data_IF_641983488141
#
_entry.id   IF_641983488141
#
_cell.length_a   1.000
_cell.length_b   1.000
_cell.length_c   1.000
_cell.angle_alpha   90.00
_cell.angle_beta   90.00
_cell.angle_gamma   90.00
#
_symmetry.space_group_name_H-M   'P 1'
#
loop_
_entity.id
_entity.type
_entity.pdbx_description
1 polymer ?
#
# COMPACT_ATOMS: atom_id res chain seq x y z
N UNK A 1 -20.00 -50.06 -1.35
CA UNK A 1 -19.60 -49.29 -1.93
C UNK A 1 -20.23 -48.88 -3.39
N UNK A 2 -21.05 -47.71 -3.28
CA UNK A 2 -21.59 -47.37 -4.39
C UNK A 2 -21.41 -45.71 -4.90
N UNK A 3 -20.69 -45.24 -5.43
CA UNK A 3 -20.25 -44.29 -5.79
C UNK A 3 -21.74 -43.44 -6.21
N UNK A 4 -22.24 -42.94 -5.05
CA UNK A 4 -23.43 -42.02 -5.12
C UNK A 4 -22.56 -40.84 -5.78
N UNK A 5 -23.53 -40.53 -7.49
CA UNK A 5 -22.82 -39.80 -8.31
C UNK A 5 -23.89 -38.27 -7.56
N UNK A 6 -23.00 -37.51 -7.60
CA UNK A 6 -23.54 -35.65 -7.43
C UNK A 6 -24.45 -35.08 -8.39
N UNK A 7 -25.97 -34.96 -8.26
CA UNK A 7 -26.45 -34.00 -8.97
C UNK A 7 -26.41 -32.48 -9.04
N UNK A 8 -25.85 -32.29 -10.35
CA UNK A 8 -25.63 -30.53 -10.44
C UNK A 8 -27.63 -30.27 -10.86
N UNK A 9 -27.71 -28.89 -9.99
CA UNK A 9 -29.05 -28.66 -10.15
C UNK A 9 -28.65 -27.35 -10.52
N UNK A 10 -29.43 -26.65 -11.48
CA UNK A 10 -29.43 -25.65 -12.55
C UNK A 10 -30.58 -24.49 -12.15
N UNK A 11 -31.49 -25.45 -12.24
CA UNK A 11 -32.90 -25.09 -12.71
C UNK A 11 -34.17 -26.43 -12.03
N UNK A 12 -35.09 -25.97 -11.45
CA UNK A 12 -35.90 -26.40 -10.57
C UNK A 12 -35.91 -28.21 -10.97
N UNK A 13 -35.72 -29.22 -10.22
CA UNK A 13 -35.50 -30.41 -10.43
C UNK A 13 -36.49 -30.82 -9.31
N UNK A 14 -37.61 -31.93 -9.46
CA UNK A 14 -38.18 -32.69 -8.79
C UNK A 14 -37.37 -34.14 -8.37
N UNK A 15 -37.15 -34.71 -7.00
CA UNK A 15 -36.31 -35.27 -7.00
C UNK A 15 -37.30 -36.06 -5.61
N UNK A 16 -37.88 -37.46 -6.50
CA UNK A 16 -38.46 -38.90 -5.21
C UNK A 16 -37.53 -39.04 -4.20
N UNK A 17 -37.53 -39.10 -3.08
CA UNK A 17 -36.76 -39.66 -2.05
C UNK A 17 -37.86 -41.12 -1.31
N UNK A 18 -37.26 -42.13 -1.58
CA UNK A 18 -37.64 -43.62 -0.87
C UNK A 18 -37.29 -43.38 0.89
N UNK A 19 -38.29 -43.95 1.58
CA UNK A 19 -37.76 -44.08 3.08
C UNK A 19 -36.70 -45.12 3.23
N UNK A 20 -35.50 -44.63 3.72
CA UNK A 20 -34.26 -44.88 4.05
C UNK A 20 -33.24 -44.59 2.82
N UNK A 21 -33.57 -43.73 2.05
CA UNK A 21 -32.76 -43.48 0.97
C UNK A 21 -31.86 -41.59 1.48
N UNK A 22 -30.87 -41.89 0.98
CA UNK A 22 -30.06 -40.55 1.00
C UNK A 22 -29.53 -39.73 -0.02
N UNK A 23 -29.99 -38.86 0.09
CA UNK A 23 -29.62 -37.86 -1.09
C UNK A 23 -28.79 -36.73 -1.00
N UNK A 24 -27.15 -36.85 -1.81
CA UNK A 24 -26.53 -35.83 -1.68
C UNK A 24 -26.70 -35.05 -2.63
N UNK A 25 -26.74 -33.36 -2.77
CA UNK A 25 -27.16 -32.35 -3.71
C UNK A 25 -25.41 -31.68 -3.57
N UNK A 26 -25.19 -30.70 -4.98
CA UNK A 26 -24.18 -29.87 -5.38
C UNK A 26 -25.07 -28.46 -5.23
N UNK A 27 -24.77 -27.44 -4.68
CA UNK A 27 -25.30 -26.34 -4.99
C UNK A 27 -24.56 -25.25 -5.41
N UNK A 28 -24.75 -24.33 -6.47
CA UNK A 28 -24.01 -23.67 -7.11
C UNK A 28 -24.66 -21.91 -7.17
N UNK A 29 -25.65 -22.04 -6.85
CA UNK A 29 -26.42 -20.96 -6.51
C UNK A 29 -27.30 -21.11 -5.41
N UNK A 30 -28.33 -19.99 -4.74
CA UNK A 30 -28.88 -19.84 -3.83
C UNK A 30 -30.31 -20.45 -4.45
N UNK A 31 -31.01 -21.52 -3.67
CA UNK A 31 -31.87 -22.55 -3.88
C UNK A 31 -33.35 -22.64 -3.32
N UNK A 32 -34.38 -22.38 -3.47
CA UNK A 32 -35.15 -23.12 -2.46
C UNK A 32 -35.82 -24.14 -2.72
N UNK A 33 -35.42 -25.00 -1.81
CA UNK A 33 -36.10 -26.54 -1.91
C UNK A 33 -37.56 -26.51 -1.14
N UNK A 34 -38.53 -26.94 -1.80
CA UNK A 34 -40.05 -27.51 -1.38
C UNK A 34 -39.89 -28.92 -1.23
N UNK A 35 -40.11 -29.44 0.28
CA UNK A 35 -40.30 -30.52 0.59
C UNK A 35 -41.71 -31.12 1.03
N UNK A 36 -42.59 -32.12 -0.23
CA UNK A 36 -43.84 -32.07 0.10
C UNK A 36 -43.88 -33.68 0.33
N UNK A 37 -43.98 -33.96 1.86
CA UNK A 37 -44.74 -34.93 2.78
C UNK A 37 -45.77 -35.73 2.38
N UNK A 38 -45.95 -37.03 1.59
CA UNK A 38 -47.28 -37.48 1.88
C UNK A 38 -47.75 -38.47 2.62
N UNK A 39 -48.50 -38.35 3.80
CA UNK A 39 -49.07 -39.05 4.50
C UNK A 39 -50.03 -39.80 4.37
N UNK A 40 -50.04 -41.10 4.49
CA UNK A 40 -51.83 -42.14 4.28
C UNK A 40 -52.24 -42.00 5.79
N UNK A 41 -53.71 -41.46 5.86
CA UNK A 41 -54.68 -41.79 6.80
C UNK A 41 -55.16 -43.02 7.08
N UNK A 42 -54.48 -43.47 7.96
CA UNK A 42 -55.24 -44.78 8.68
C UNK A 42 -56.76 -45.04 8.36
N UNK A 43 -57.47 -45.36 8.10
CA UNK A 43 -58.83 -45.35 8.01
C UNK A 43 -59.58 -44.90 7.00
N UNK A 44 -58.84 -43.62 5.92
CA UNK A 44 -59.26 -43.09 4.81
C UNK A 44 -58.34 -43.73 3.58
N UNK A 45 -59.67 -43.12 2.37
CA UNK A 45 -58.79 -42.61 1.22
C UNK A 45 -58.07 -42.10 0.71
N UNK A 46 -57.82 -40.91 1.26
CA UNK A 46 -57.36 -39.85 1.36
C UNK A 46 -56.28 -39.22 1.73
N UNK A 47 -54.65 -39.05 0.68
CA UNK A 47 -53.61 -38.44 0.89
C UNK A 47 -53.81 -36.99 2.01
N UNK A 48 -52.81 -36.93 2.53
CA UNK A 48 -52.64 -35.43 3.40
C UNK A 48 -51.62 -35.13 2.83
N UNK A 49 -51.01 -33.84 2.53
CA UNK A 49 -49.67 -33.39 2.04
C UNK A 49 -49.20 -32.16 2.77
N UNK A 50 -47.73 -31.89 3.67
CA UNK A 50 -47.47 -30.55 4.17
C UNK A 50 -46.27 -30.67 3.22
N UNK A 51 -45.91 -29.23 3.06
CA UNK A 51 -44.90 -28.42 2.13
C UNK A 51 -44.33 -27.69 3.32
N UNK A 52 -42.99 -27.94 3.29
CA UNK A 52 -41.70 -27.70 4.14
C UNK A 52 -40.66 -26.54 2.92
N UNK A 53 -40.71 -25.22 2.83
CA UNK A 53 -39.79 -24.59 2.34
C UNK A 53 -38.54 -24.57 2.95
N UNK A 54 -37.52 -24.86 2.42
CA UNK A 54 -35.76 -24.54 2.83
C UNK A 54 -35.98 -22.90 1.96
N UNK A 55 -34.61 -22.66 2.55
CA UNK A 55 -33.66 -21.83 2.11
C UNK A 55 -32.83 -21.81 2.27
N UNK A 56 -31.81 -22.39 0.81
CA UNK A 56 -30.27 -22.55 0.89
C UNK A 56 -29.83 -21.17 0.03
N UNK A 57 -28.93 -20.49 0.85
CA UNK A 57 -27.85 -19.29 0.46
C UNK A 57 -26.56 -19.85 0.10
N UNK A 58 -26.75 -19.60 -1.07
CA UNK A 58 -25.09 -19.38 -1.90
C UNK A 58 -24.44 -19.00 -0.95
N UNK A 59 -23.11 -19.14 -0.90
CA UNK A 59 -22.27 -17.79 -0.46
C UNK A 59 -21.63 -17.27 -1.33
N UNK A 60 -22.05 -15.89 -1.81
CA UNK A 60 -21.27 -15.40 -3.37
C UNK A 60 -19.84 -15.42 -2.70
N UNK A 61 -18.84 -15.76 -3.36
CA UNK A 61 -17.16 -15.89 -2.93
C UNK A 61 -17.21 -14.90 -4.43
N UNK A 62 -16.09 -13.53 -4.41
CA UNK A 62 -16.23 -12.52 -5.33
C UNK A 62 -14.70 -11.97 -4.98
N UNK A 63 -13.85 -12.38 -5.92
CA UNK A 63 -12.21 -11.93 -5.50
C UNK A 63 -12.72 -10.59 -5.62
N UNK A 64 -11.33 -9.73 -5.77
CA UNK A 64 -11.11 -8.07 -5.76
C UNK A 64 -11.51 -8.01 -6.80
N UNK A 65 -12.07 -7.00 -7.59
CA UNK A 65 -12.03 -6.66 -9.26
C UNK A 65 -11.15 -5.87 -9.42
N UNK A 66 -10.62 -5.05 -8.14
CA UNK A 66 -9.21 -3.96 -8.80
C UNK A 66 -8.74 -3.74 -6.77
N UNK A 67 -7.81 -3.37 -6.92
CA UNK A 67 -6.78 -3.19 -5.96
C UNK A 67 -5.90 -2.12 -6.28
N UNK A 68 -5.85 -1.04 -5.47
CA UNK A 68 -5.77 0.83 -5.76
C UNK A 68 -5.14 0.86 -4.31
N UNK A 69 -3.82 1.33 -4.41
CA UNK A 69 -3.15 2.58 -3.43
C UNK A 69 -3.14 3.92 -3.76
N UNK A 70 -3.88 4.44 -2.78
CA UNK A 70 -3.41 5.98 -2.97
C UNK A 70 -3.12 7.00 -2.11
N UNK A 71 -2.52 8.41 -1.87
CA UNK A 71 -2.58 8.92 -0.76
C UNK A 71 -3.94 9.55 0.10
N UNK A 72 -4.15 9.46 1.20
CA UNK A 72 -5.32 10.01 2.32
C UNK A 72 -5.01 11.41 1.90
N UNK A 73 -4.26 11.81 2.20
CA UNK A 73 -3.76 13.64 1.86
C UNK A 73 -2.96 13.78 0.46
N UNK A 74 -3.14 15.04 0.12
CA UNK A 74 -2.62 15.62 -1.21
C UNK A 74 -1.08 15.99 -0.82
N UNK A 75 0.12 15.59 -1.59
CA UNK A 75 1.41 16.04 -1.28
C UNK A 75 2.35 15.27 -1.21
N UNK A 76 3.65 15.42 -0.83
CA UNK A 76 4.73 14.54 -0.53
C UNK A 76 4.55 14.24 0.83
N UNK A 77 5.84 13.22 1.12
CA UNK A 77 5.33 12.95 2.31
C UNK A 77 6.79 13.67 3.44
N UNK A 78 6.84 14.10 4.49
CA UNK A 78 7.01 14.77 5.14
C UNK A 78 8.52 14.10 6.51
N UNK A 79 9.54 14.26 6.44
CA UNK A 79 10.34 13.32 7.15
C UNK A 79 10.12 13.16 8.79
N UNK A 80 9.87 12.12 9.45
CA UNK A 80 9.26 11.98 10.59
C UNK A 80 7.29 12.81 10.83
N UNK A 81 7.09 12.86 9.90
CA UNK A 81 5.57 13.21 9.84
C UNK A 81 4.56 11.99 9.36
N UNK A 82 3.65 11.72 10.17
CA UNK A 82 2.76 10.68 9.56
C UNK A 82 2.16 10.90 8.56
N UNK A 83 2.04 9.92 7.56
CA UNK A 83 1.54 9.75 6.60
C UNK A 83 0.42 8.81 6.16
N UNK A 84 -0.32 9.08 5.02
CA UNK A 84 -1.33 7.93 5.65
C UNK A 84 -1.83 7.30 3.88
N UNK A 85 -1.64 6.50 4.06
CA UNK A 85 -1.74 5.16 2.43
C UNK A 85 -3.11 4.86 2.42
N UNK A 86 -3.84 4.84 1.63
CA UNK A 86 -4.83 3.84 1.66
C UNK A 86 -5.33 3.16 0.39
N UNK A 87 -5.53 1.59 0.60
CA UNK A 87 -5.83 0.51 -0.39
C UNK A 87 -7.18 0.34 -0.42
N UNK A 88 -7.65 0.71 -1.63
CA UNK A 88 -9.05 0.64 -1.92
C UNK A 88 -9.24 -0.71 -2.53
N UNK A 89 -10.02 -1.67 -2.23
CA UNK A 89 -10.38 -3.31 -2.95
C UNK A 89 -11.77 -3.23 -3.16
N UNK A 90 -12.35 -3.63 -4.09
CA UNK A 90 -13.50 -3.71 -4.95
C UNK A 90 -14.42 -4.72 -5.01
N UNK A 91 -15.65 -4.97 -4.68
CA UNK A 91 -16.20 -6.05 -5.13
C UNK A 91 -16.06 -7.06 -4.59
N UNK A 92 -15.33 -7.10 -3.33
CA UNK A 92 -14.75 -8.43 -2.36
C UNK A 92 -15.87 -9.54 -1.41
N UNK A 93 -16.06 -10.53 -1.83
CA UNK A 93 -16.90 -11.35 -0.63
C UNK A 93 -16.10 -13.20 -0.68
N UNK A 94 -16.29 -13.38 1.10
CA UNK A 94 -16.60 -12.69 1.88
C UNK A 94 -15.59 -11.80 2.93
N UNK A 95 -15.56 -10.91 3.49
CA UNK A 95 -14.93 -9.92 4.16
C UNK A 95 -13.95 -10.16 4.72
N UNK A 96 -14.86 -11.26 5.55
CA UNK A 96 -13.90 -11.70 7.11
C UNK A 96 -13.15 -12.73 6.43
N UNK A 97 -13.24 -13.09 5.36
CA UNK A 97 -12.12 -14.07 5.02
C UNK A 97 -10.76 -13.32 4.15
N UNK A 98 -10.67 -11.90 3.83
CA UNK A 98 -9.55 -10.91 3.37
C UNK A 98 -8.55 -10.80 4.39
N UNK A 99 -7.12 -11.14 4.03
CA UNK A 99 -6.12 -10.32 4.27
C UNK A 99 -5.69 -9.41 3.35
N UNK A 100 -5.49 -8.23 3.66
CA UNK A 100 -4.49 -7.08 3.12
C UNK A 100 -3.03 -6.67 4.19
N UNK A 101 -2.26 -7.14 2.61
CA UNK A 101 -0.80 -7.31 3.51
C UNK A 101 -0.08 -5.82 2.82
N UNK A 102 0.31 -4.84 3.73
CA UNK A 102 1.10 -4.01 3.11
C UNK A 102 2.77 -4.57 2.64
N UNK A 103 3.19 -4.14 1.58
CA UNK A 103 4.54 -4.09 1.40
C UNK A 103 5.30 -2.88 0.82
N UNK A 104 6.31 -2.31 1.61
CA UNK A 104 7.41 -1.39 1.21
C UNK A 104 8.58 -2.15 0.40
N UNK A 105 8.78 -1.82 -1.06
CA UNK A 105 9.78 -2.55 -1.82
C UNK A 105 9.44 -4.40 -1.92
N UNK A 106 10.24 -4.98 -1.08
CA UNK A 106 10.15 -6.92 -0.85
C UNK A 106 9.43 -7.01 0.57
N UNK A 107 9.90 -6.01 1.03
CA UNK A 107 9.19 -6.02 2.66
C UNK A 107 7.72 -6.23 3.30
N UNK A 108 7.28 -6.98 4.01
CA UNK A 108 5.80 -7.07 4.62
C UNK A 108 5.72 -5.69 5.71
N UNK A 109 5.43 -4.57 5.33
CA UNK A 109 5.58 -3.38 6.78
C UNK A 109 4.26 -3.74 8.08
N UNK A 110 3.00 -4.44 7.07
CA UNK A 110 1.61 -4.21 7.71
C UNK A 110 0.86 -5.23 7.55
N UNK A 111 0.13 -6.01 8.05
CA UNK A 111 -1.18 -6.68 7.63
C UNK A 111 -2.50 -6.70 8.36
N UNK A 112 -3.61 -6.19 7.93
CA UNK A 112 -4.82 -6.45 8.59
C UNK A 112 -5.48 -7.71 8.36
N UNK A 113 -6.29 -7.98 8.99
CA UNK A 113 -7.23 -9.19 8.65
C UNK A 113 -8.88 -8.36 8.84
N UNK A 114 -9.79 -8.22 8.03
CA UNK A 114 -11.20 -7.75 8.34
C UNK A 114 -12.09 -9.07 9.19
N UNK A 115 -12.96 -7.87 10.06
CA UNK A 115 -14.11 -8.58 10.97
C UNK A 115 -15.09 -8.76 10.44
N UNK A 116 -15.64 -8.07 9.04
CA UNK A 116 -16.75 -7.71 8.58
C UNK A 116 -17.46 -9.33 8.31
N UNK A 117 -18.62 -9.55 8.85
CA UNK A 117 -19.24 -10.96 8.58
C UNK A 117 -20.47 -10.53 7.74
N UNK A 118 -20.38 -9.30 6.78
CA UNK A 118 -21.40 -9.30 5.79
C UNK A 118 -21.11 -10.02 4.32
N UNK A 119 -22.06 -11.08 4.21
CA UNK A 119 -22.11 -12.07 3.22
C UNK A 119 -21.88 -11.61 1.87
N UNK A 120 -22.02 -10.40 1.64
CA UNK A 120 -22.54 -9.85 0.31
C UNK A 120 -20.93 -8.95 -0.30
N UNK A 121 -20.44 -8.98 -1.36
CA UNK A 121 -19.77 -8.46 -1.94
C UNK A 121 -19.88 -6.76 -1.95
N UNK A 122 -18.73 -6.17 -0.94
CA UNK A 122 -18.10 -5.24 -0.74
C UNK A 122 -16.91 -4.51 -1.34
N UNK A 123 -17.26 -2.91 -1.45
CA UNK A 123 -16.25 -2.26 -1.29
C UNK A 123 -15.31 -1.81 0.32
N UNK A 124 -14.19 -2.56 0.49
CA UNK A 124 -13.94 -2.31 1.43
C UNK A 124 -12.03 -1.24 1.32
N UNK A 125 -11.40 -1.01 2.67
CA UNK A 125 -10.34 -0.05 2.23
C UNK A 125 -9.60 -0.52 3.67
N UNK A 126 -8.27 -0.62 3.61
CA UNK A 126 -6.86 -0.64 4.75
C UNK A 126 -6.43 0.58 4.63
N UNK A 127 -5.88 1.03 5.61
CA UNK A 127 -4.91 2.29 5.49
C UNK A 127 -3.49 1.81 6.46
N UNK A 128 -2.26 2.08 5.70
CA UNK A 128 -0.89 2.11 6.20
C UNK A 128 -0.72 3.28 7.18
N UNK A 129 -0.26 3.49 7.86
CA UNK A 129 0.77 5.01 8.69
C UNK A 129 1.86 4.48 8.51
N UNK A 130 2.58 5.29 8.12
CA UNK A 130 4.05 5.67 7.87
C UNK A 130 4.27 7.11 8.39
N UNK A 131 5.86 6.74 9.17
CA UNK A 131 6.69 7.56 9.46
C UNK A 131 7.87 7.68 8.48
N UNK A 132 7.77 8.79 7.96
CA UNK A 132 8.97 8.43 6.58
C UNK A 132 10.19 8.49 6.86
N UNK A 133 11.56 8.13 6.67
CA UNK A 133 12.84 8.43 6.49
C UNK A 133 13.03 8.75 5.21
N UNK A 134 14.12 9.66 5.37
CA UNK A 134 15.02 9.94 4.18
C UNK A 134 15.12 8.69 2.83
N UNK A 135 15.71 7.72 3.29
CA UNK A 135 16.26 6.51 2.49
C UNK A 135 14.59 5.82 2.02
N UNK A 136 13.38 6.00 2.52
CA UNK A 136 12.38 6.13 1.60
C UNK A 136 11.60 6.69 0.39
N UNK A 137 12.84 7.58 0.34
CA UNK A 137 12.48 8.19 -1.03
C UNK A 137 13.16 7.28 -1.95
N UNK A 138 11.74 7.32 -2.96
CA UNK A 138 11.71 6.46 -4.15
C UNK A 138 11.41 5.27 -3.92
N UNK A 139 11.08 4.54 -2.57
CA UNK A 139 10.55 3.38 -2.34
C UNK A 139 9.11 3.21 -3.27
N UNK A 140 9.03 1.66 -3.34
CA UNK A 140 7.72 1.45 -3.61
C UNK A 140 6.65 0.69 -2.58
N UNK A 141 5.55 1.44 -2.62
CA UNK A 141 4.62 1.00 -1.57
C UNK A 141 3.39 0.21 -2.27
N UNK A 142 2.69 -1.09 -1.99
CA UNK A 142 1.65 -1.63 -2.63
C UNK A 142 1.07 -2.75 -1.63
N UNK A 143 -0.01 -2.99 -1.76
CA UNK A 143 -1.11 -3.80 -1.02
C UNK A 143 -1.34 -4.86 -1.75
N UNK A 144 -1.67 -6.33 -1.00
CA UNK A 144 -2.17 -7.53 -1.61
C UNK A 144 -3.18 -7.58 -0.85
N UNK A 145 -4.57 -8.11 -1.36
CA UNK A 145 -5.50 -8.58 -0.81
C UNK A 145 -5.81 -9.91 -1.30
N UNK A 146 -5.55 -10.67 0.12
CA UNK A 146 -5.52 -12.39 -0.58
C UNK A 146 -7.02 -12.76 0.35
N UNK A 147 -7.57 -13.48 -0.43
CA UNK A 147 -8.59 -14.10 0.14
C UNK A 147 -9.11 -15.52 0.63
N UNK A 148 -8.81 -16.00 2.08
CA UNK A 148 -8.18 -16.97 2.64
C UNK A 148 -9.35 -18.05 2.77
N UNK A 149 -10.23 -18.99 1.99
CA UNK A 149 -11.67 -19.64 1.64
C UNK A 149 -11.24 -20.67 2.43
N UNK A 150 -10.31 -21.63 2.84
CA UNK A 150 -9.90 -22.42 3.71
C UNK A 150 -10.10 -23.86 3.10
N UNK A 151 -10.00 -24.50 3.63
CA UNK A 151 -9.79 -26.09 3.10
C UNK A 151 -10.39 -26.39 1.64
N UNK A 152 -12.12 -25.68 1.86
CA UNK A 152 -12.95 -25.75 0.69
C UNK A 152 -12.94 -24.75 -0.56
N UNK A 153 -11.86 -24.17 -0.29
CA UNK A 153 -11.34 -23.03 -1.39
C UNK A 153 -10.55 -23.56 -2.29
N UNK A 154 -9.88 -22.53 -3.30
CA UNK A 154 -9.08 -22.96 -4.18
C UNK A 154 -7.76 -23.51 -3.88
N UNK A 155 -6.82 -24.39 -3.92
CA UNK A 155 -5.56 -24.97 -3.58
C UNK A 155 -4.23 -23.34 -3.84
N UNK A 156 -4.62 -22.46 -4.73
CA UNK A 156 -4.31 -21.31 -4.59
C UNK A 156 -5.07 -19.65 -3.79
N UNK A 157 -4.04 -19.08 -3.11
CA UNK A 157 -5.06 -18.44 -2.55
C UNK A 157 -5.10 -17.12 -3.52
N UNK A 158 -6.53 -16.82 -3.72
CA UNK A 158 -7.01 -15.99 -5.04
C UNK A 158 -6.09 -14.51 -4.22
N UNK A 159 -5.13 -13.75 -5.51
CA UNK A 159 -4.63 -12.81 -4.69
C UNK A 159 -4.10 -11.53 -5.60
N UNK A 160 -4.80 -10.39 -5.35
CA UNK A 160 -5.07 -9.42 -6.20
C UNK A 160 -3.63 -8.38 -5.36
N UNK A 161 -3.26 -7.77 -6.51
CA UNK A 161 -2.47 -7.13 -6.36
C UNK A 161 -2.10 -5.24 -6.58
N UNK A 162 -2.41 -4.32 -6.45
CA UNK A 162 -2.38 -2.76 -6.55
C UNK A 162 -0.55 -2.34 -7.41
N UNK A 163 -1.37 -2.09 -7.97
CA UNK A 163 -0.06 -0.58 -8.63
C UNK A 163 0.63 -0.35 -7.62
N UNK A 164 2.00 0.03 -8.18
CA UNK A 164 3.21 0.74 -7.21
C UNK A 164 2.70 1.82 -6.54
N UNK A 165 2.46 2.56 -5.69
CA UNK A 165 2.73 4.17 -5.14
C UNK A 165 4.16 4.31 -4.74
N UNK A 166 4.59 4.84 -5.45
CA UNK A 166 6.66 5.63 -5.66
C UNK A 166 5.83 6.91 -4.59
N UNK A 167 6.92 6.08 -3.07
CA UNK A 167 7.34 7.26 -1.95
C UNK A 167 8.07 8.69 -2.75
N UNK A 168 7.31 9.85 -2.46
CA UNK A 168 8.11 11.06 -2.10
C UNK A 168 8.31 11.37 -0.79
N UNK A 169 9.64 11.34 -0.10
CA UNK A 169 9.81 12.15 1.20
C UNK A 169 10.76 13.03 0.99
N UNK A 170 9.74 14.76 1.56
CA UNK A 170 11.05 15.69 1.49
C UNK A 170 11.24 15.69 2.58
N UNK A 171 12.49 16.04 3.01
CA UNK A 171 13.55 16.45 4.16
C UNK A 171 14.20 17.51 4.22
N UNK A 172 14.91 17.75 5.55
CA UNK A 172 15.91 18.90 5.35
C UNK A 172 17.22 19.05 4.77
N UNK A 173 17.57 19.91 4.45
CA UNK A 173 19.23 19.42 3.96
C UNK A 173 19.90 18.95 4.89
N UNK A 174 21.05 18.55 4.52
CA UNK A 174 22.21 17.92 5.15
C UNK A 174 23.43 17.92 4.53
N UNK A 175 24.63 18.18 4.86
CA UNK A 175 25.75 18.74 4.65
C UNK A 175 26.38 17.07 4.39
N UNK A 176 26.75 16.42 3.22
CA UNK A 176 27.58 15.08 2.49
C UNK A 176 28.51 15.24 2.78
N UNK A 177 29.59 16.21 2.43
CA UNK A 177 30.86 16.62 2.13
C UNK A 177 31.14 18.19 1.97
N UNK A 178 32.44 18.74 2.53
CA UNK A 178 32.43 20.14 2.76
C UNK A 178 33.48 20.33 3.30
N UNK A 179 34.61 20.86 2.68
CA UNK A 179 36.37 21.55 3.33
C UNK A 179 35.98 21.97 4.65
N UNK A 180 36.70 21.90 5.32
CA UNK A 180 36.95 22.69 6.41
C UNK A 180 37.65 24.13 6.11
N UNK A 181 39.01 23.82 5.34
CA UNK A 181 39.90 24.30 4.54
C UNK A 181 40.10 24.20 3.37
N UNK A 182 40.18 24.97 2.50
CA UNK A 182 40.76 24.98 1.32
C UNK A 182 41.50 26.12 0.77
N UNK A 183 41.97 25.48 -0.37
CA UNK A 183 43.29 26.51 -0.40
C UNK A 183 43.09 26.35 -2.12
N UNK A 184 43.06 27.85 -2.79
CA UNK A 184 43.16 28.27 -4.09
C UNK A 184 44.05 28.78 -4.73
N UNK A 185 44.21 29.02 -5.96
CA UNK A 185 45.17 30.06 -6.47
C UNK A 185 44.10 31.22 -6.90
N UNK A 186 45.10 32.34 -6.89
CA UNK A 186 43.95 33.61 -7.07
C UNK A 186 43.29 33.38 -8.65
N UNK A 187 42.45 33.78 -9.00
CA UNK A 187 41.69 34.29 -10.06
C UNK A 187 41.43 32.98 -10.83
N UNK A 188 41.61 31.96 -10.16
CA UNK A 188 41.16 30.35 -11.03
C UNK A 188 39.96 29.61 -10.19
N UNK A 189 39.29 30.28 -9.48
CA UNK A 189 38.18 29.71 -8.35
C UNK A 189 37.13 30.66 -8.22
N UNK A 190 36.18 30.00 -8.20
CA UNK A 190 34.83 31.10 -6.99
C UNK A 190 34.17 30.33 -6.54
N UNK A 191 33.49 30.33 -5.48
CA UNK A 191 32.72 30.01 -4.13
C UNK A 191 31.68 28.56 -4.51
N UNK A 192 30.92 28.75 -5.73
CA UNK A 192 30.25 27.97 -6.19
C UNK A 192 31.21 27.02 -6.94
N UNK A 193 32.32 27.25 -7.71
CA UNK A 193 33.10 25.93 -7.62
C UNK A 193 33.50 24.90 -6.59
N UNK A 194 33.58 25.20 -5.08
CA UNK A 194 34.32 24.71 -4.23
C UNK A 194 33.25 23.49 -4.09
N UNK A 195 34.55 22.06 -3.85
CA UNK A 195 33.98 20.93 -3.74
C UNK A 195 32.76 21.13 -2.38
N UNK A 196 31.95 21.42 -1.91
CA UNK A 196 30.90 21.33 -1.01
C UNK A 196 29.57 20.26 -1.74
N UNK A 197 29.11 19.29 -1.29
CA UNK A 197 28.41 18.79 -1.47
C UNK A 197 27.39 18.75 -0.25
N UNK A 198 26.00 19.07 -0.84
CA UNK A 198 24.85 18.72 0.07
C UNK A 198 23.79 18.09 -0.37
N UNK A 199 22.89 17.37 0.42
CA UNK A 199 21.74 16.62 0.19
C UNK A 199 20.52 17.19 0.57
N UNK A 200 19.47 16.94 0.05
CA UNK A 200 17.99 17.73 0.37
C UNK A 200 16.71 17.62 -0.86
N UNK A 201 15.56 16.85 -0.06
CA UNK A 201 14.37 16.89 -1.13
C UNK A 201 13.63 18.00 -0.58
N UNK A 202 13.14 18.64 -1.12
CA UNK A 202 13.13 19.16 -2.40
C UNK A 202 15.30 19.81 -2.38
N UNK A 203 15.72 19.22 -3.87
CA UNK A 203 17.22 19.86 -3.61
C UNK A 203 16.98 21.05 -3.01
N UNK A 204 18.46 21.21 -1.97
CA UNK A 204 18.38 22.45 -1.80
C UNK A 204 19.40 23.57 -2.73
N UNK A 205 19.10 24.67 -2.35
CA UNK A 205 20.13 25.51 -3.12
C UNK A 205 21.48 25.89 -1.55
N UNK A 206 22.49 26.30 -2.00
CA UNK A 206 23.62 27.23 -1.58
C UNK A 206 23.97 28.67 -1.47
N UNK A 207 23.93 28.80 -0.58
CA UNK A 207 24.25 30.76 -0.25
C UNK A 207 25.38 31.00 0.01
N UNK A 208 26.53 31.52 -0.30
CA UNK A 208 27.86 32.01 0.45
C UNK A 208 28.00 32.93 1.11
N UNK A 209 28.62 33.21 2.24
CA UNK A 209 28.29 34.83 3.10
C UNK A 209 30.13 34.74 3.52
N UNK A 210 30.77 35.65 3.56
CA UNK A 210 31.66 36.29 4.09
C UNK A 210 31.46 37.19 5.26
N UNK A 211 32.20 37.22 6.47
CA UNK A 211 32.25 38.24 7.44
C UNK A 211 30.14 38.75 7.22
N UNK A 212 29.42 37.42 7.35
CA UNK A 212 28.06 37.91 7.47
C UNK A 212 27.15 38.50 6.68
N UNK A 213 27.68 38.99 5.45
CA UNK A 213 27.04 39.37 4.06
C UNK A 213 27.44 38.43 2.98
N UNK A 214 26.08 38.43 2.44
CA UNK A 214 25.67 37.37 1.21
C UNK A 214 26.85 37.96 0.17
N UNK A 215 27.56 37.16 -0.54
CA UNK A 215 28.36 37.33 -1.63
C UNK A 215 28.29 36.66 -2.69
N UNK A 216 28.38 37.35 -3.82
CA UNK A 216 28.32 37.00 -5.20
C UNK A 216 29.28 35.26 -5.46
N UNK A 217 28.91 34.08 -5.23
CA UNK A 217 29.65 32.75 -5.32
C UNK A 217 30.30 33.02 -6.98
N UNK A 218 29.63 33.82 -7.46
CA UNK A 218 30.57 33.34 -9.11
C UNK A 218 31.82 34.09 -9.17
N UNK A 219 31.83 34.95 -8.28
CA UNK A 219 33.40 35.85 -8.84
C UNK A 219 34.76 35.68 -8.43
N UNK A 220 35.51 35.70 -9.62
CA UNK A 220 36.91 35.03 -9.14
C UNK A 220 37.53 35.67 -7.83
N UNK A 221 37.98 34.98 -7.18
CA UNK A 221 38.77 34.72 -5.82
C UNK A 221 39.76 35.43 -5.68
N UNK A 222 39.97 36.56 -5.13
CA UNK A 222 41.66 37.05 -4.94
C UNK A 222 42.70 36.82 -3.98
N UNK A 223 43.70 37.04 -4.08
CA UNK A 223 44.79 36.82 -2.74
C UNK A 223 44.47 37.84 -0.95
N UNK A 224 42.99 38.79 -1.51
CA UNK A 224 42.39 39.03 -0.33
C UNK A 224 40.84 39.22 -0.20
N UNK A 225 40.54 37.62 -0.69
CA UNK A 225 39.58 36.99 -0.11
C UNK A 225 40.14 35.94 1.01
N UNK A 226 40.65 35.72 1.49
CA UNK A 226 41.23 34.36 2.79
C UNK A 226 41.05 34.93 3.68
N UNK A 227 40.07 34.35 4.25
CA UNK A 227 38.90 34.48 5.36
C UNK A 227 38.13 32.97 5.35
N UNK A 228 37.32 33.33 6.62
CA UNK A 228 36.15 32.45 7.28
C UNK A 228 34.66 32.64 6.34
N UNK A 229 34.57 31.85 5.57
CA UNK A 229 33.08 31.82 4.58
C UNK A 229 32.23 30.39 5.49
N UNK A 230 30.44 31.21 5.53
CA UNK A 230 29.75 30.42 5.78
C UNK A 230 29.01 30.05 4.24
N UNK A 231 28.52 29.00 4.37
CA UNK A 231 27.34 28.33 3.57
C UNK A 231 26.46 27.63 4.03
N UNK A 232 25.37 28.81 3.54
CA UNK A 232 23.92 28.33 4.21
C UNK A 232 23.27 27.10 3.20
N UNK A 233 23.04 26.28 3.08
CA UNK A 233 22.66 25.29 2.73
C UNK A 233 20.56 25.29 2.91
N UNK A 234 19.76 25.77 2.37
CA UNK A 234 18.16 25.85 2.16
C UNK A 234 17.55 25.21 1.48
N UNK A 235 16.06 24.28 1.85
CA UNK A 235 15.42 24.30 0.94
C UNK A 235 13.98 24.66 1.85
N UNK A 236 12.84 24.91 1.12
CA UNK A 236 11.43 25.07 1.99
C UNK A 236 11.63 24.23 3.18
N UNK A 237 12.13 23.21 3.44
CA UNK A 237 11.83 22.91 4.84
C UNK A 237 12.72 23.36 5.56
N UNK A 238 13.80 24.02 5.62
CA UNK A 238 14.89 24.21 6.16
C UNK A 238 16.26 24.98 5.95
N UNK A 239 17.00 25.27 6.60
CA UNK A 239 18.52 25.72 6.24
C UNK A 239 19.39 24.88 7.44
N UNK A 240 20.71 24.57 6.88
CA UNK A 240 21.90 24.01 7.34
C UNK A 240 23.03 24.57 7.31
N UNK A 241 23.65 24.98 8.11
CA UNK A 241 24.71 25.85 7.63
C UNK A 241 26.53 25.47 7.93
N UNK A 242 27.41 25.05 7.13
CA UNK A 242 28.78 25.09 7.54
C UNK A 242 29.66 26.34 7.18
N UNK A 243 31.26 26.25 8.14
CA UNK A 243 32.17 26.98 7.58
C UNK A 243 33.47 26.53 7.26
N UNK A 244 33.65 27.55 6.11
CA UNK A 244 35.36 26.92 5.19
C UNK A 244 36.23 28.25 5.85
N UNK A 245 37.33 27.65 5.91
CA UNK A 245 38.53 28.81 5.63
C UNK A 245 39.62 28.53 4.92
N UNK A 246 39.34 29.37 4.01
CA UNK A 246 39.40 29.63 2.28
C UNK A 246 41.34 30.53 2.84
N UNK A 247 42.25 29.73 1.98
CA UNK A 247 43.62 30.43 1.77
C UNK A 247 43.74 30.59 0.12
N UNK A 248 43.90 31.67 0.08
CA UNK A 248 43.78 32.49 -1.60
C UNK A 248 45.63 32.57 -1.71
N UNK A 249 46.49 32.23 -2.67
CA UNK A 249 47.77 32.93 -3.00
C UNK A 249 47.92 33.20 -4.23
N UNK A 250 49.39 33.56 -4.70
CA UNK A 250 49.51 33.89 -5.82
C UNK A 250 50.93 33.19 -6.46
N UNK A 251 50.64 32.68 -7.63
CA UNK A 251 51.55 32.00 -8.10
C UNK A 251 52.79 32.91 -8.92
N UNK A 252 53.93 33.43 -7.79
CA UNK A 252 55.13 34.03 -8.28
C UNK A 252 56.02 33.75 -9.43
#
# INVERSE_FOLDING_TARGET
DETKTPVNVSSPLLITVNRGEEVQMRLNASVHIFIVLWLKCEGYSYYAWIVFQLIFFALSTETPDTVSVSAVHPGPMVEGTNFYLKCDISNVAPVQKLKVKWYRDNETVSGEMFLDTNKTPQNVFSTHIITPERDYDGSQYRCEAELHLGPNGPDVIPTEISEPYTAIVHYKPFIKACPSSYTAVEDQLSMDMLPCSAGGNPPPTVQWYHQGKLINSSEPLTRFDTGKYTAEIRNILGSVSTSLFLITFCIL
#
